data_IF_878584004340
#
_entry.id   IF_878584004340
#
_cell.length_a   1.000
_cell.length_b   1.000
_cell.length_c   1.000
_cell.angle_alpha   90.00
_cell.angle_beta   90.00
_cell.angle_gamma   90.00
#
_symmetry.space_group_name_H-M   'P 1'
#
loop_
_entity.id
_entity.type
_entity.pdbx_description
1 polymer ?
#
# COMPACT_ATOMS: atom_id res chain seq x y z
N UNK A 1 -6.00 -6.70 -16.72
CA UNK A 1 -6.11 -7.72 -15.55
C UNK A 1 -5.40 -6.30 -14.37
N UNK A 2 -5.37 -6.28 -13.03
CA UNK A 2 -4.93 -5.73 -11.61
C UNK A 2 -4.57 -6.58 -10.80
N UNK A 3 -3.32 -6.06 -10.58
CA UNK A 3 -2.24 -7.18 -9.37
C UNK A 3 -2.49 -6.37 -8.28
N UNK A 4 -2.84 -7.10 -7.01
CA UNK A 4 -3.20 -6.22 -6.16
C UNK A 4 -1.83 -7.64 -4.86
N UNK A 5 -1.02 -7.53 -4.23
CA UNK A 5 0.14 -7.58 -2.98
C UNK A 5 -0.97 -8.09 -2.49
N UNK A 6 -0.50 -9.75 -1.86
CA UNK A 6 -1.42 -10.06 -1.09
C UNK A 6 -1.87 -10.05 0.73
N UNK A 7 -0.75 -8.64 0.85
CA UNK A 7 -0.60 -8.35 2.16
C UNK A 7 -1.54 -6.36 1.80
N UNK A 8 -2.26 -6.47 0.74
CA UNK A 8 -3.05 -4.98 1.19
C UNK A 8 -4.24 -4.94 1.42
N UNK A 9 -4.71 -3.94 1.97
CA UNK A 9 -5.79 -3.69 2.41
C UNK A 9 -6.80 -2.75 1.29
N UNK A 10 -7.55 -3.22 0.57
CA UNK A 10 -8.39 -2.23 -0.29
C UNK A 10 -9.62 -1.70 0.58
N UNK A 11 -9.75 -0.27 0.33
CA UNK A 11 -10.69 0.36 0.72
C UNK A 11 -11.74 1.55 -0.26
N UNK A 12 -11.72 0.94 -1.58
CA UNK A 12 -12.44 1.74 -2.34
C UNK A 12 -12.69 0.74 -3.71
N UNK A 13 -13.43 0.85 -4.17
CA UNK A 13 -14.41 0.13 -5.78
C UNK A 13 -13.36 -0.06 -6.73
N UNK A 14 -12.83 -1.32 -6.71
CA UNK A 14 -11.24 -1.70 -7.86
C UNK A 14 -12.06 -1.42 -9.25
N UNK A 15 -13.58 -1.14 -9.20
CA UNK A 15 -13.84 -0.86 -10.75
C UNK A 15 -13.07 0.45 -11.03
N UNK A 16 -13.17 1.12 -10.20
CA UNK A 16 -12.31 2.77 -10.15
C UNK A 16 -10.96 2.40 -11.20
N UNK A 17 -10.57 1.90 -10.90
CA UNK A 17 -9.32 1.68 -11.51
C UNK A 17 -9.13 0.49 -12.47
N UNK A 18 -9.86 -0.39 -12.67
CA UNK A 18 -10.11 -1.14 -13.89
C UNK A 18 -10.44 -0.48 -14.89
N UNK A 19 -11.71 0.77 -14.76
CA UNK A 19 -12.15 1.65 -15.95
C UNK A 19 -11.48 2.70 -15.84
N UNK A 20 -10.58 3.31 -15.49
CA UNK A 20 -9.06 4.41 -15.44
C UNK A 20 -8.46 4.03 -16.99
N UNK A 21 -8.70 5.67 -17.42
CA UNK A 21 -8.08 5.61 -19.12
C UNK A 21 -6.81 6.00 -18.82
N UNK A 22 -5.53 4.75 -18.80
CA UNK A 22 -4.46 5.13 -19.38
C UNK A 22 -3.52 5.45 -19.93
N UNK A 23 -4.25 5.88 -21.30
CA UNK A 23 -4.07 7.09 -22.14
C UNK A 23 -2.89 6.43 -23.13
N UNK A 24 -3.09 5.24 -22.88
CA UNK A 24 -2.75 4.07 -24.74
C UNK A 24 -1.48 3.57 -23.40
N UNK A 25 -1.26 3.68 -22.57
CA UNK A 25 -0.27 3.00 -21.63
C UNK A 25 -0.35 1.52 -21.62
N UNK A 26 0.26 0.73 -21.67
CA UNK A 26 0.12 -0.56 -21.61
C UNK A 26 0.07 -1.04 -19.80
N UNK A 27 0.71 -0.21 -19.60
CA UNK A 27 1.01 -0.55 -17.79
C UNK A 27 0.86 0.67 -17.05
N UNK A 28 0.60 0.42 -15.62
CA UNK A 28 -0.07 1.37 -14.89
C UNK A 28 0.17 0.86 -13.40
N UNK A 29 0.79 2.10 -12.70
CA UNK A 29 1.78 1.50 -11.77
C UNK A 29 1.42 2.97 -10.69
N UNK A 30 1.73 3.00 -9.02
CA UNK A 30 1.59 3.85 -7.95
C UNK A 30 2.88 4.23 -8.17
N UNK A 31 3.47 5.63 -8.05
CA UNK A 31 4.86 5.72 -7.41
C UNK A 31 4.91 6.07 -6.09
N UNK A 32 6.33 5.99 -6.00
CA UNK A 32 6.64 6.06 -4.36
C UNK A 32 6.12 7.24 -3.61
N UNK A 33 5.58 7.71 -2.41
CA UNK A 33 5.61 8.34 -1.66
C UNK A 33 6.79 9.09 -1.33
N UNK A 34 6.93 10.71 -1.45
CA UNK A 34 7.63 11.89 -1.14
C UNK A 34 7.26 12.48 0.33
N UNK A 35 6.28 11.91 0.58
CA UNK A 35 5.63 12.73 2.02
C UNK A 35 6.29 12.94 3.56
N UNK A 36 6.88 11.39 3.47
CA UNK A 36 7.74 11.40 4.77
C UNK A 36 9.37 11.41 4.56
N UNK A 37 9.32 12.69 5.47
CA UNK A 37 10.95 13.36 4.98
C UNK A 37 11.96 12.08 6.08
N UNK A 38 11.95 11.62 6.92
CA UNK A 38 12.53 11.02 7.74
C UNK A 38 13.08 9.91 7.06
N UNK A 39 12.02 8.72 5.75
CA UNK A 39 12.77 8.11 4.65
C UNK A 39 13.87 9.04 3.77
N UNK A 40 14.11 10.05 3.82
CA UNK A 40 14.89 10.75 2.45
C UNK A 40 15.97 9.99 2.65
N UNK A 41 16.60 9.28 3.78
CA UNK A 41 18.01 8.48 3.18
C UNK A 41 18.10 7.38 2.41
N UNK A 42 16.70 6.75 2.78
CA UNK A 42 16.51 5.51 2.04
C UNK A 42 15.92 5.35 0.67
N UNK A 43 15.41 6.64 0.22
CA UNK A 43 15.35 6.92 -1.25
C UNK A 43 16.12 6.63 -2.38
N UNK A 44 17.12 5.52 -2.25
CA UNK A 44 17.98 5.51 -3.74
C UNK A 44 17.56 5.55 -5.14
N UNK A 45 16.31 5.41 -5.57
CA UNK A 45 15.94 6.08 -7.22
C UNK A 45 16.36 7.62 -6.71
N UNK A 46 16.14 8.54 -5.97
CA UNK A 46 16.77 10.00 -6.13
C UNK A 46 18.39 10.29 -6.03
N UNK A 47 19.03 9.25 -5.96
CA UNK A 47 20.53 9.40 -6.53
C UNK A 47 20.71 8.86 -7.35
N UNK A 48 22.44 8.71 -8.32
CA UNK A 48 22.89 7.44 -8.44
C UNK A 48 22.29 6.99 -9.81
N UNK A 49 22.42 5.76 -10.23
CA UNK A 49 22.12 5.50 -11.46
C UNK A 49 20.73 5.64 -11.69
N UNK A 50 19.45 5.25 -10.81
CA UNK A 50 18.34 5.33 -11.00
C UNK A 50 17.51 6.87 -11.30
N UNK A 51 17.93 7.59 -10.05
CA UNK A 51 18.03 9.36 -10.70
C UNK A 51 18.31 9.80 -12.09
N UNK A 52 19.38 8.91 -12.70
CA UNK A 52 20.44 9.68 -13.79
C UNK A 52 19.18 8.90 -15.32
N UNK A 53 19.11 7.76 -14.92
CA UNK A 53 18.64 6.67 -15.65
C UNK A 53 17.31 7.28 -15.75
N UNK A 54 16.08 7.39 -15.03
CA UNK A 54 15.05 7.92 -15.13
C UNK A 54 15.04 9.07 -15.36
N UNK A 55 15.47 10.16 -15.82
CA UNK A 55 15.40 11.45 -16.12
C UNK A 55 14.36 12.07 -16.22
N UNK A 56 13.68 12.26 -14.62
CA UNK A 56 12.60 13.17 -14.15
C UNK A 56 11.50 12.30 -14.27
N UNK A 57 11.46 11.26 -14.81
CA UNK A 57 10.09 9.80 -14.74
C UNK A 57 10.07 9.48 -12.77
N UNK A 58 8.89 9.15 -12.36
CA UNK A 58 8.85 8.59 -11.19
C UNK A 58 9.42 7.17 -11.40
N UNK A 59 10.00 6.42 -9.76
CA UNK A 59 10.34 5.19 -9.63
C UNK A 59 9.31 4.46 -9.00
N UNK A 60 8.37 3.88 -10.02
CA UNK A 60 7.16 3.13 -9.42
C UNK A 60 7.17 2.10 -8.29
N UNK A 61 5.87 1.16 -7.60
CA UNK A 61 6.17 0.53 -6.88
C UNK A 61 5.44 -0.96 -7.16
N UNK A 62 5.76 -1.75 -7.31
CA UNK A 62 5.44 -3.15 -8.27
C UNK A 62 3.81 -4.08 -6.74
N UNK A 63 3.50 -3.12 -5.73
CA UNK A 63 2.48 -3.76 -4.88
C UNK A 63 1.28 -3.60 -5.73
N UNK A 64 0.99 -2.87 -6.45
CA UNK A 64 0.00 -2.16 -7.13
C UNK A 64 -0.36 -1.55 -8.50
N UNK A 65 -0.87 -2.71 -9.62
CA UNK A 65 -0.39 -2.55 -11.31
C UNK A 65 -1.68 -2.49 -11.85
N UNK A 66 -1.79 -1.87 -12.98
CA UNK A 66 -2.76 -2.75 -13.94
C UNK A 66 -2.09 -2.78 -14.92
N UNK A 67 -2.39 -3.90 -15.88
CA UNK A 67 -2.30 -4.45 -17.15
C UNK A 67 -3.00 -4.05 -17.77
N UNK A 68 -3.13 -3.49 -19.03
CA UNK A 68 -4.03 -3.45 -20.07
C UNK A 68 -3.55 -3.84 -21.44
N UNK A 69 -4.51 -5.38 -21.34
CA UNK A 69 -3.78 -6.77 -22.05
C UNK A 69 -3.89 -6.57 -23.43
N UNK A 70 -4.62 -5.71 -23.83
CA UNK A 70 -5.14 -5.70 -25.39
C UNK A 70 -3.78 -4.66 -25.62
N UNK A 71 -3.45 -3.50 -25.40
CA UNK A 71 -2.42 -2.38 -25.03
C UNK A 71 -1.11 -3.16 -25.43
N UNK A 72 -1.24 -3.96 -24.06
CA UNK A 72 0.40 -4.30 -23.85
C UNK A 72 0.61 -5.61 -24.91
N UNK A 73 -0.47 -6.31 -25.35
CA UNK A 73 0.10 -7.20 -26.18
C UNK A 73 0.24 -6.39 -27.88
N UNK A 74 -0.61 -5.36 -28.13
CA UNK A 74 -0.46 -4.52 -29.11
C UNK A 74 0.66 -3.80 -29.47
N UNK A 75 1.14 -3.70 -28.38
CA UNK A 75 2.54 -3.33 -28.57
C UNK A 75 3.85 -3.75 -28.65
N UNK A 76 3.38 -5.17 -27.97
CA UNK A 76 4.71 -6.11 -27.97
C UNK A 76 5.27 -6.00 -26.23
N UNK A 77 4.99 -5.38 -25.49
CA UNK A 77 5.37 -4.83 -24.39
C UNK A 77 6.50 -5.71 -23.54
N UNK A 78 5.62 -7.03 -23.97
CA UNK A 78 5.98 -8.30 -23.02
C UNK A 78 7.27 -9.21 -23.73
N UNK A 79 7.47 -8.77 -24.61
CA UNK A 79 8.34 -9.35 -25.50
C UNK A 79 9.87 -8.20 -25.31
N UNK A 80 9.80 -6.97 -25.30
CA UNK A 80 10.50 -5.79 -24.91
C UNK A 80 11.06 -5.87 -23.42
N UNK A 81 10.05 -6.76 -22.27
CA UNK A 81 10.47 -6.60 -21.20
C UNK A 81 11.36 -7.80 -20.98
N UNK A 82 11.25 -8.84 -21.73
CA UNK A 82 11.61 -9.92 -21.14
C UNK A 82 13.29 -9.44 -22.04
N UNK A 83 13.47 -8.88 -23.49
CA UNK A 83 14.74 -8.82 -24.21
C UNK A 83 15.53 -7.82 -22.86
N UNK A 84 14.76 -7.10 -22.12
CA UNK A 84 15.57 -6.19 -21.63
C UNK A 84 16.20 -7.16 -20.24
N UNK A 85 14.76 -7.58 -19.65
CA UNK A 85 15.90 -8.52 -18.64
C UNK A 85 16.98 -9.67 -19.22
N UNK A 86 16.63 -10.26 -20.15
CA UNK A 86 17.84 -11.24 -20.39
C UNK A 86 19.05 -10.00 -20.71
N UNK A 87 18.90 -9.11 -20.63
CA UNK A 87 20.19 -8.41 -20.77
C UNK A 87 20.82 -7.66 -19.65
N UNK A 88 20.39 -7.47 -18.69
CA UNK A 88 20.20 -6.91 -17.50
C UNK A 88 20.42 -8.78 -16.52
N UNK A 89 19.98 -9.53 -16.61
CA UNK A 89 20.13 -10.89 -15.64
C UNK A 89 21.50 -12.05 -15.73
N UNK A 90 22.74 -10.61 -16.69
CA UNK A 90 23.73 -11.46 -16.49
C UNK A 90 24.52 -10.96 -15.71
N UNK A 91 24.08 -9.73 -14.90
CA UNK A 91 24.68 -9.07 -13.87
C UNK A 91 23.65 -9.41 -13.03
N UNK A 92 24.08 -10.73 -11.73
CA UNK A 92 23.27 -10.59 -10.38
C UNK A 92 23.34 -9.54 -9.83
N UNK A 93 23.90 -8.61 -10.02
CA UNK A 93 23.62 -7.21 -9.02
C UNK A 93 22.86 -6.12 -9.57
N UNK A 94 22.18 -6.85 -11.07
CA UNK A 94 21.38 -5.58 -11.42
C UNK A 94 19.86 -5.49 -11.37
N UNK A 95 19.31 -6.59 -11.19
CA UNK A 95 17.75 -6.67 -10.63
C UNK A 95 17.76 -7.18 -9.26
N UNK A 96 17.95 -6.05 -7.95
CA UNK A 96 17.84 -6.28 -6.73
C UNK A 96 16.08 -6.76 -6.73
N UNK A 97 14.92 -6.56 -6.91
CA UNK A 97 14.00 -6.58 -6.95
C UNK A 97 12.98 -6.72 -8.43
N UNK A 98 12.99 -7.45 -9.06
CA UNK A 98 12.92 -7.77 -10.53
C UNK A 98 11.77 -7.38 -10.92
N UNK A 99 10.59 -7.53 -10.13
CA UNK A 99 9.28 -7.04 -10.34
C UNK A 99 8.83 -5.66 -9.97
N UNK A 100 9.87 -4.81 -9.73
CA UNK A 100 9.76 -3.41 -9.40
C UNK A 100 10.63 -2.73 -10.43
N UNK A 101 12.10 -2.95 -10.72
CA UNK A 101 13.63 -2.72 -11.33
C UNK A 101 13.25 -3.15 -12.88
N UNK A 102 12.44 -4.36 -13.49
CA UNK A 102 12.18 -4.35 -14.39
C UNK A 102 11.56 -3.58 -15.62
N UNK A 103 10.20 -3.35 -15.21
CA UNK A 103 9.19 -2.37 -15.39
C UNK A 103 10.19 -1.00 -15.60
N UNK A 104 10.26 -0.29 -14.20
CA UNK A 104 11.18 1.25 -13.65
C UNK A 104 12.34 1.27 -15.01
N UNK A 105 13.16 0.30 -15.12
CA UNK A 105 14.35 0.22 -15.98
C UNK A 105 13.55 0.60 -17.44
N UNK A 106 12.66 -0.30 -17.86
CA UNK A 106 11.98 -0.01 -19.59
C UNK A 106 11.32 1.19 -19.50
N UNK A 107 10.70 1.66 -18.41
CA UNK A 107 9.91 2.71 -18.78
C UNK A 107 10.26 3.74 -20.63
N UNK A 108 11.63 3.72 -20.43
CA UNK A 108 11.83 4.83 -21.95
C UNK A 108 11.09 3.62 -23.27
N UNK A 109 10.85 2.42 -22.91
CA UNK A 109 10.57 1.66 -24.01
C UNK A 109 8.74 1.24 -24.34
N UNK A 110 8.42 1.24 -22.54
CA UNK A 110 7.69 0.08 -22.03
C UNK A 110 6.89 1.29 -21.46
N UNK A 111 5.96 2.11 -21.78
CA UNK A 111 6.03 3.67 -21.08
C UNK A 111 4.64 2.80 -19.91
N UNK A 112 4.98 3.68 -18.40
CA UNK A 112 3.76 2.91 -17.29
C UNK A 112 3.34 4.61 -17.03
N UNK A 113 1.76 4.51 -16.68
CA UNK A 113 1.11 5.69 -16.67
C UNK A 113 1.41 4.80 -15.25
N UNK A 114 1.06 6.89 -14.32
CA UNK A 114 1.64 7.34 -13.20
C UNK A 114 -0.33 6.82 -12.46
N UNK A 115 -0.22 6.63 -11.59
CA UNK A 115 -1.47 6.24 -10.98
C UNK A 115 -1.46 7.06 -10.08
N UNK A 116 -2.75 7.93 -9.88
CA UNK A 116 -2.82 9.00 -8.58
C UNK A 116 -2.31 8.49 -7.17
N UNK A 117 -1.70 9.20 -6.04
CA UNK A 117 -0.78 8.71 -5.33
C UNK A 117 -1.39 8.39 -4.26
N UNK A 118 -3.21 8.26 -4.18
CA UNK A 118 -3.93 7.77 -3.33
C UNK A 118 -4.31 6.65 -3.31
N UNK A 119 -3.90 5.82 -4.56
CA UNK A 119 -3.67 4.77 -5.07
C UNK A 119 -3.50 3.40 -4.39
N UNK A 120 -2.17 3.71 -3.51
CA UNK A 120 -1.67 3.18 -2.88
C UNK A 120 -0.60 3.95 -1.53
N UNK A 121 -0.96 3.73 -0.66
CA UNK A 121 -0.83 3.74 0.76
C UNK A 121 0.74 3.12 1.55
N UNK A 122 1.50 3.43 2.09
CA UNK A 122 2.58 2.72 3.06
C UNK A 122 3.02 3.34 4.05
N UNK A 123 3.24 3.18 5.32
CA UNK A 123 3.43 4.13 6.66
C UNK A 123 4.82 4.40 6.74
N UNK A 124 5.47 3.57 5.84
CA UNK A 124 6.94 3.71 6.23
C UNK A 124 6.91 5.39 5.00
N UNK A 125 6.49 5.43 3.70
CA UNK A 125 6.67 6.17 2.93
C UNK A 125 5.79 7.74 2.48
N UNK A 126 5.01 7.08 3.35
CA UNK A 126 3.41 8.49 2.78
C UNK A 126 2.86 9.21 3.91
N UNK A 127 3.57 8.63 5.12
CA UNK A 127 3.14 9.34 6.31
C UNK A 127 1.81 9.47 6.67
N UNK A 128 1.38 9.86 7.98
CA UNK A 128 0.11 9.78 8.83
C UNK A 128 -0.74 10.24 8.21
N UNK A 129 -0.67 11.61 7.13
CA UNK A 129 -1.24 13.18 7.39
C UNK A 129 -2.11 12.45 5.91
N UNK A 130 -1.75 11.64 5.30
CA UNK A 130 -2.23 10.81 3.84
C UNK A 130 -3.10 9.67 3.80
N UNK A 131 -2.99 9.19 4.68
CA UNK A 131 -3.83 7.79 5.28
C UNK A 131 -5.28 7.80 4.75
N UNK A 132 -6.21 9.35 5.11
CA UNK A 132 -7.37 9.00 5.10
C UNK A 132 -8.03 9.35 3.70
N UNK A 133 -6.73 9.69 2.95
CA UNK A 133 -7.19 9.53 1.76
C UNK A 133 -7.06 8.37 0.96
N UNK A 134 -6.21 7.26 1.42
CA UNK A 134 -5.59 6.22 1.17
C UNK A 134 -6.60 5.30 0.40
N UNK A 135 -6.87 4.73 -0.57
CA UNK A 135 -7.62 3.46 -1.45
C UNK A 135 -6.73 2.29 -1.13
N UNK A 136 -5.95 1.80 -1.39
CA UNK A 136 -5.36 0.73 -1.06
C UNK A 136 -4.06 1.26 0.14
N UNK A 137 -4.02 0.29 1.10
CA UNK A 137 -2.93 0.08 2.03
C UNK A 137 -1.65 -1.08 1.56
N UNK A 138 -0.39 -1.00 1.23
CA UNK A 138 0.15 -1.81 1.37
C UNK A 138 1.13 -1.58 2.46
N UNK A 139 1.46 -3.28 3.39
CA UNK A 139 2.43 -3.43 4.57
C UNK A 139 3.75 -3.30 4.42
N UNK A 140 4.08 -2.27 3.65
CA UNK A 140 5.88 -2.23 3.08
C UNK A 140 6.49 -2.57 4.50
N UNK A 141 7.82 -2.84 3.60
CA UNK A 141 8.36 -3.23 5.11
C UNK A 141 9.38 -1.80 5.29
N UNK A 142 9.50 -1.69 6.56
CA UNK A 142 10.17 -0.49 7.20
C UNK A 142 11.69 -0.16 7.21
N UNK A 143 12.57 0.13 6.16
CA UNK A 143 13.89 -0.19 6.52
C UNK A 143 14.67 0.45 8.15
N UNK A 144 14.11 0.96 8.70
CA UNK A 144 14.49 1.73 10.23
C UNK A 144 13.49 0.88 11.14
N UNK A 145 13.11 -0.11 11.32
CA UNK A 145 12.66 -0.68 12.12
C UNK A 145 11.99 -2.82 11.44
N UNK A 146 12.35 -3.17 12.63
CA UNK A 146 11.37 -4.54 12.38
C UNK A 146 10.27 -4.98 12.58
N UNK A 147 9.36 -4.60 12.78
CA UNK A 147 8.45 -5.01 13.10
C UNK A 147 7.75 -6.07 12.11
N UNK A 148 7.07 -7.15 12.64
CA UNK A 148 6.21 -7.89 11.98
C UNK A 148 5.13 -7.62 11.31
N UNK A 149 4.60 -8.09 9.86
CA UNK A 149 4.03 -7.48 9.37
C UNK A 149 2.91 -7.98 10.12
N UNK A 150 2.01 -9.03 10.68
CA UNK A 150 1.28 -9.08 11.97
C UNK A 150 0.74 -8.36 12.95
N UNK A 151 1.69 -7.39 13.29
CA UNK A 151 1.73 -6.73 14.31
C UNK A 151 1.32 -5.15 13.47
N UNK A 152 2.24 -4.84 12.39
CA UNK A 152 2.25 -3.69 11.84
C UNK A 152 0.65 -3.85 11.08
N UNK A 153 0.35 -4.96 10.79
CA UNK A 153 -1.17 -5.17 10.32
C UNK A 153 -2.23 -4.59 11.20
N UNK A 154 -2.48 -4.97 12.46
CA UNK A 154 -3.39 -4.63 13.66
C UNK A 154 -3.07 -3.33 14.11
N UNK A 155 -1.99 -2.59 14.12
CA UNK A 155 -1.93 -1.24 14.43
C UNK A 155 -1.99 -0.21 13.58
N UNK A 156 -1.93 -0.63 11.98
CA UNK A 156 -2.25 0.34 11.08
C UNK A 156 -3.36 0.33 10.32
N UNK A 157 -4.00 -0.72 10.03
CA UNK A 157 -5.78 -1.25 9.91
C UNK A 157 -6.29 -1.60 10.96
N UNK A 158 -7.11 -0.80 11.76
CA UNK A 158 -8.17 -1.06 12.42
C UNK A 158 -9.53 -2.34 12.08
N UNK A 159 -9.39 -2.32 11.11
CA UNK A 159 -10.70 -3.33 10.23
C UNK A 159 -10.02 -4.62 10.40
N UNK A 160 -8.53 -4.84 9.97
CA UNK A 160 -7.89 -5.91 9.80
C UNK A 160 -8.12 -6.73 10.74
N UNK A 161 -8.42 -6.76 12.24
CA UNK A 161 -9.01 -7.70 13.27
C UNK A 161 -10.23 -8.52 12.73
N UNK A 162 -11.36 -7.49 12.32
CA UNK A 162 -12.27 -7.68 11.59
C UNK A 162 -12.24 -8.20 10.56
N UNK A 163 -11.58 -8.51 9.54
CA UNK A 163 -11.25 -9.11 8.56
C UNK A 163 -10.48 -10.70 8.95
N UNK A 164 -9.40 -10.84 9.61
CA UNK A 164 -8.75 -12.13 9.93
C UNK A 164 -10.01 -12.47 10.89
N UNK A 165 -10.85 -12.05 11.91
CA UNK A 165 -11.79 -12.60 12.48
C UNK A 165 -13.29 -13.32 11.45
N UNK A 166 -13.28 -12.77 10.22
CA UNK A 166 -14.59 -13.19 9.65
C UNK A 166 -14.19 -14.36 8.78
N UNK A 167 -12.67 -14.62 8.52
CA UNK A 167 -11.95 -15.66 7.85
C UNK A 167 -11.39 -16.67 8.30
N UNK A 168 -11.10 -16.71 10.39
CA UNK A 168 -11.21 -17.61 11.05
C UNK A 168 -12.51 -18.45 11.18
N UNK A 169 -13.62 -17.67 11.21
CA UNK A 169 -14.65 -17.83 11.88
C UNK A 169 -15.52 -19.08 10.68
N UNK A 170 -15.34 -18.33 9.26
CA UNK A 170 -16.00 -19.47 8.36
C UNK A 170 -14.92 -20.18 7.86
N UNK A 171 -13.54 -20.47 7.95
CA UNK A 171 -12.84 -21.67 8.38
C UNK A 171 -12.97 -22.63 9.21
N UNK A 172 -13.26 -22.52 10.10
CA UNK A 172 -13.61 -23.03 11.74
C UNK A 172 -15.36 -23.84 11.26
N UNK A 173 -15.87 -22.95 10.44
CA UNK A 173 -17.30 -24.18 10.62
C UNK A 173 -17.43 -24.90 9.19
N UNK A 174 -16.29 -24.64 8.75
CA UNK A 174 -15.88 -25.58 7.18
C UNK A 174 -15.51 -26.32 7.75
N UNK A 175 -14.29 -26.54 8.91
CA UNK A 175 -13.36 -27.69 9.36
C UNK A 175 -13.98 -28.30 10.40
N UNK A 176 -15.69 -27.95 10.92
CA UNK A 176 -16.38 -28.69 11.79
C UNK A 176 -15.91 -28.36 13.17
N UNK A 177 -15.13 -27.49 13.32
CA UNK A 177 -14.33 -26.70 14.74
C UNK A 177 -16.00 -26.24 15.33
N UNK A 178 -15.16 -26.06 16.85
CA UNK A 178 -16.51 -25.34 17.69
C UNK A 178 -16.20 -23.82 17.84
N UNK A 179 -17.24 -23.26 17.09
CA UNK A 179 -16.66 -21.90 17.13
C UNK A 179 -17.15 -20.81 18.02
N UNK A 180 -17.64 -21.23 18.98
CA UNK A 180 -17.80 -20.43 20.63
C UNK A 180 -16.11 -20.76 20.83
N UNK A 181 -15.34 -21.51 21.24
CA UNK A 181 -14.15 -21.65 21.30
C UNK A 181 -12.72 -20.72 21.01
N UNK A 182 -13.12 -20.26 19.57
CA UNK A 182 -12.31 -19.70 18.89
C UNK A 182 -12.54 -18.56 18.42
N UNK A 183 -14.26 -17.69 19.08
CA UNK A 183 -14.52 -16.53 19.16
C UNK A 183 -13.88 -16.11 21.06
N UNK A 184 -13.85 -16.68 21.57
CA UNK A 184 -13.22 -15.82 22.74
C UNK A 184 -11.46 -16.18 22.64
N UNK A 185 -10.73 -16.62 21.90
CA UNK A 185 -9.32 -16.30 21.62
C UNK A 185 -9.30 -15.03 20.78
N UNK A 186 -10.48 -13.97 20.38
CA UNK A 186 -10.20 -13.26 19.67
C UNK A 186 -10.22 -11.73 20.80
N UNK A 187 -9.76 -10.90 20.80
CA UNK A 187 -9.66 -10.04 21.96
C UNK A 187 -10.92 -9.22 21.67
N UNK A 188 -11.32 -8.64 22.33
CA UNK A 188 -12.83 -7.64 21.85
C UNK A 188 -11.67 -6.42 21.24
N UNK A 189 -12.37 -6.49 19.91
CA UNK A 189 -12.63 -5.05 18.82
C UNK A 189 -12.82 -3.59 19.83
N UNK A 190 -11.64 -2.75 19.87
CA UNK A 190 -11.98 -1.37 20.66
C UNK A 190 -13.26 -0.93 19.75
N UNK A 191 -14.51 -1.13 20.15
CA UNK A 191 -15.17 0.18 19.97
C UNK A 191 -15.04 1.57 21.01
N UNK A 192 -14.87 2.69 19.90
CA UNK A 192 -15.27 4.01 20.08
C UNK A 192 -14.68 4.59 21.32
N UNK A 193 -12.84 5.47 21.05
CA UNK A 193 -13.33 6.58 22.20
C UNK A 193 -14.00 7.62 21.58
N UNK A 194 -15.12 8.54 21.49
CA UNK A 194 -15.85 9.56 21.25
C UNK A 194 -16.17 10.39 22.28
N UNK A 195 -15.03 11.50 22.35
CA UNK A 195 -14.92 12.56 23.52
C UNK A 195 -16.73 12.88 23.55
N UNK A 196 -17.02 12.73 25.30
CA UNK A 196 -18.45 13.32 25.37
C UNK A 196 -18.84 14.43 26.00
N UNK A 197 -19.73 15.04 25.13
CA UNK A 197 -19.38 17.02 25.39
C UNK A 197 -19.63 17.03 26.74
N UNK A 198 -18.79 17.70 27.82
CA UNK A 198 -19.11 17.92 29.28
C UNK A 198 -20.09 19.84 28.94
N UNK A 199 -21.30 19.73 29.43
CA UNK A 199 -21.75 20.31 29.63
C UNK A 199 -22.73 20.34 31.19
N UNK A 200 -22.27 21.42 31.80
CA UNK A 200 -23.48 21.46 33.32
C UNK A 200 -22.63 21.39 34.64
N UNK A 201 -22.00 22.36 35.76
CA UNK A 201 -22.96 23.32 36.23
C UNK A 201 -23.10 22.55 37.59
N UNK A 202 -22.10 23.31 38.59
CA UNK A 202 -22.99 23.33 40.12
C UNK A 202 -22.13 25.00 40.96
N UNK A 203 -22.84 25.89 40.76
CA UNK A 203 -22.50 26.47 42.13
C UNK A 203 -22.53 26.49 42.96
N UNK A 204 -21.52 26.52 44.29
CA UNK A 204 -21.97 26.55 45.39
C UNK A 204 -21.10 27.80 45.79
N UNK A 205 -22.18 28.73 46.74
CA UNK A 205 -21.88 29.95 47.24
C UNK A 205 -20.71 29.57 48.74
N UNK A 206 -20.02 31.26 48.59
CA UNK A 206 -18.83 31.23 49.19
C UNK A 206 -19.45 32.83 49.82
N UNK A 207 -19.88 32.98 51.41
CA UNK A 207 -20.13 34.73 51.70
C UNK A 207 -19.63 34.28 53.20
N UNK A 208 -19.59 35.01 53.66
CA UNK A 208 -18.66 35.36 55.18
C UNK A 208 -16.88 35.94 55.54
N UNK A 209 -16.54 36.68 54.94
CA UNK A 209 -16.09 38.18 56.04
C UNK A 209 -15.42 37.80 57.42
N UNK A 210 -14.37 38.26 57.23
CA UNK A 210 -13.81 39.28 57.60
C UNK A 210 -12.09 39.51 57.42
#
# INVERSE_FOLDING_TARGET
VIFVDADQIVRTDMGELYDMDLKGRPLAYTPFCDNNKEMDGYRFWKQGFWKDHLRGRPYHISALYVVDLAKFRQTAAGDNLRVVYETLSKDPNSLSNLDQDLPNYAQHTVPIFSLPQEWLWCESWCGNATKAQAKTIDLCNNPMTKEPKLQGAKRIVPEWVDFDAEARHFTARILGENVEEIAEAIPPSSESDAPKPDHDDSSQDAKDEL
#
